data_IF_254113261515
#
_entry.id   IF_254113261515
#
_cell.length_a   1.000
_cell.length_b   1.000
_cell.length_c   1.000
_cell.angle_alpha   90.00
_cell.angle_beta   90.00
_cell.angle_gamma   90.00
#
_symmetry.space_group_name_H-M   'P 1'
#
loop_
_entity.id
_entity.type
_entity.pdbx_description
1 polymer ?
#
# COMPACT_ATOMS: atom_id res chain seq x y z
N UNK A 1 3.59 28.30 -2.67
CA UNK A 1 4.27 27.18 -2.19
C UNK A 1 3.76 26.11 -1.48
N UNK A 2 2.70 26.31 -0.86
CA UNK A 2 1.58 25.13 -0.28
C UNK A 2 1.39 24.09 -1.33
N UNK A 3 1.05 24.19 -2.43
CA UNK A 3 0.74 22.68 -3.00
C UNK A 3 1.72 21.84 -3.78
N UNK A 4 2.88 22.10 -3.27
CA UNK A 4 4.13 21.27 -3.82
C UNK A 4 4.53 20.47 -2.56
N UNK A 5 3.97 21.17 -1.42
CA UNK A 5 4.36 20.44 0.24
C UNK A 5 3.27 19.73 0.19
N UNK A 6 1.97 19.96 -0.05
CA UNK A 6 0.59 18.52 -0.17
C UNK A 6 1.05 17.58 -0.73
N UNK A 7 1.55 18.03 -2.51
CA UNK A 7 2.04 17.08 -3.39
C UNK A 7 3.16 16.04 -3.04
N UNK A 8 4.08 16.51 -2.39
CA UNK A 8 5.32 15.74 -1.74
C UNK A 8 4.88 15.20 -0.24
N UNK A 9 4.00 15.41 0.19
CA UNK A 9 3.40 14.86 1.41
C UNK A 9 2.63 13.72 0.76
N UNK A 10 1.66 14.02 0.25
CA UNK A 10 0.80 12.71 -0.39
C UNK A 10 1.45 11.88 -1.14
N UNK A 11 2.69 12.16 -2.05
CA UNK A 11 3.70 11.01 -2.42
C UNK A 11 4.63 10.40 -1.82
N UNK A 12 4.97 10.78 -0.29
CA UNK A 12 5.43 10.24 0.69
C UNK A 12 4.43 8.93 1.38
N UNK A 13 3.25 9.63 1.35
CA UNK A 13 2.25 8.61 1.86
C UNK A 13 2.15 7.42 1.26
N UNK A 14 1.79 7.89 -0.69
CA UNK A 14 1.79 6.09 -1.32
C UNK A 14 2.84 5.35 -1.09
N UNK A 15 3.94 5.90 -0.97
CA UNK A 15 5.16 5.36 -0.94
C UNK A 15 5.15 4.29 0.34
N UNK A 16 4.88 5.07 1.47
CA UNK A 16 4.45 4.37 2.97
C UNK A 16 3.58 3.27 2.83
N UNK A 17 2.25 3.95 2.26
CA UNK A 17 1.11 2.52 2.73
C UNK A 17 1.37 1.94 1.70
N UNK A 18 1.99 1.25 0.60
CA UNK A 18 2.28 0.88 -0.15
C UNK A 18 3.50 -0.47 0.06
N UNK A 19 4.36 0.02 0.71
CA UNK A 19 5.15 -0.73 1.30
C UNK A 19 4.86 -2.05 1.78
N UNK A 20 4.15 -2.48 3.07
CA UNK A 20 3.81 -3.19 3.58
C UNK A 20 2.84 -4.13 2.43
N UNK A 21 2.07 -3.88 2.16
CA UNK A 21 1.79 -4.95 1.11
C UNK A 21 2.80 -5.67 0.01
N UNK A 22 3.56 -4.38 -0.40
CA UNK A 22 4.71 -4.54 -1.57
C UNK A 22 5.89 -5.91 -0.77
N UNK A 23 6.36 -5.17 0.31
CA UNK A 23 7.04 -6.30 1.13
C UNK A 23 6.46 -8.09 1.42
N UNK A 24 5.03 -8.23 1.70
CA UNK A 24 4.55 -9.50 1.80
C UNK A 24 4.26 -9.99 0.17
N UNK A 25 4.17 -9.25 -0.51
CA UNK A 25 4.00 -9.64 -2.26
C UNK A 25 5.27 -10.22 -1.98
N UNK A 26 6.78 -9.24 -2.33
CA UNK A 26 7.48 -10.09 -2.47
C UNK A 26 8.08 -11.02 -1.82
N UNK A 27 7.93 -11.41 -0.47
CA UNK A 27 8.35 -12.26 0.04
C UNK A 27 7.55 -13.43 0.24
N UNK A 28 6.25 -13.75 -0.07
CA UNK A 28 5.58 -14.44 -0.73
C UNK A 28 5.60 -15.28 -1.49
N UNK A 29 5.89 -14.44 -2.63
CA UNK A 29 5.83 -14.82 -4.06
C UNK A 29 7.23 -15.47 -4.18
N UNK A 30 8.34 -14.93 -3.21
CA UNK A 30 9.46 -15.51 -3.45
C UNK A 30 9.60 -17.12 -3.07
N UNK A 31 8.93 -17.57 -1.49
CA UNK A 31 8.63 -18.65 -0.72
C UNK A 31 8.07 -19.34 -1.94
N UNK A 32 7.01 -18.79 -2.92
CA UNK A 32 6.19 -19.93 -3.42
C UNK A 32 7.29 -20.14 -4.44
N UNK A 33 7.38 -18.98 -5.13
CA UNK A 33 7.89 -19.59 -6.09
C UNK A 33 9.42 -21.13 -6.07
N UNK A 34 10.04 -20.47 -4.62
CA UNK A 34 10.94 -21.53 -4.02
C UNK A 34 10.52 -23.12 -4.12
N UNK A 35 9.01 -23.15 -3.28
CA UNK A 35 8.10 -24.28 -3.27
C UNK A 35 7.89 -25.11 -4.71
N UNK A 36 7.39 -23.82 -5.61
CA UNK A 36 7.23 -25.15 -6.92
C UNK A 36 8.40 -25.45 -7.71
N UNK A 37 9.90 -24.47 -7.52
CA UNK A 37 10.91 -24.99 -8.52
C UNK A 37 11.42 -26.19 -7.66
N UNK A 38 11.15 -26.32 -6.18
CA UNK A 38 11.54 -28.03 -5.70
C UNK A 38 10.66 -28.98 -6.06
N UNK A 39 9.30 -28.57 -5.41
CA UNK A 39 8.67 -30.03 -6.44
C UNK A 39 7.94 -30.37 -7.52
N UNK A 40 8.84 -29.30 -8.16
CA UNK A 40 8.40 -29.49 -9.90
C UNK A 40 6.54 -28.99 -10.08
N UNK A 41 6.48 -28.30 -9.16
CA UNK A 41 4.65 -28.40 -9.26
C UNK A 41 4.79 -26.85 -10.59
N UNK A 42 4.41 -27.19 -11.45
CA UNK A 42 4.57 -26.16 -12.87
C UNK A 42 2.85 -25.66 -12.86
N UNK A 43 2.28 -25.77 -12.10
CA UNK A 43 0.67 -25.27 -12.02
C UNK A 43 0.43 -23.67 -11.29
N UNK A 44 0.49 -22.75 -12.77
CA UNK A 44 0.50 -21.22 -12.70
C UNK A 44 -0.43 -20.62 -11.74
N UNK A 45 -1.90 -21.29 -11.94
CA UNK A 45 -2.73 -21.03 -10.57
C UNK A 45 -2.85 -21.14 -9.04
N UNK A 46 -2.01 -21.70 -8.61
CA UNK A 46 -1.12 -21.83 -7.52
C UNK A 46 -0.78 -21.02 -6.90
N UNK A 47 0.53 -20.33 -7.55
CA UNK A 47 0.95 -19.12 -7.21
C UNK A 47 0.02 -18.02 -7.11
N UNK A 48 -0.64 -17.57 -7.86
CA UNK A 48 -1.73 -16.47 -8.01
C UNK A 48 -3.09 -16.74 -6.74
N UNK A 49 -3.27 -17.81 -6.35
CA UNK A 49 -4.34 -17.62 -5.35
C UNK A 49 -3.74 -17.39 -3.94
N UNK A 50 -2.19 -18.15 -3.42
CA UNK A 50 -1.23 -17.76 -2.68
C UNK A 50 -1.18 -16.42 -2.85
N UNK A 51 -0.69 -15.94 -3.40
CA UNK A 51 -0.35 -13.91 -3.59
C UNK A 51 -1.50 -13.66 -2.87
N UNK A 52 -2.47 -13.75 -3.78
CA UNK A 52 -3.94 -12.96 -3.58
C UNK A 52 -4.43 -12.93 -1.76
N UNK A 53 -4.45 -14.11 -1.41
CA UNK A 53 -5.02 -14.47 -0.33
C UNK A 53 -3.84 -13.80 0.78
N UNK A 54 -2.30 -13.85 0.74
CA UNK A 54 -1.92 -13.25 1.34
C UNK A 54 -1.04 -11.75 1.27
N UNK A 55 -2.01 -10.80 0.09
CA UNK A 55 -1.76 -9.41 -0.07
C UNK A 55 -3.13 -8.96 0.61
N UNK A 56 -4.12 -10.01 0.47
CA UNK A 56 -5.39 -9.48 0.89
C UNK A 56 -5.65 -9.28 2.41
N UNK A 57 -5.30 -10.47 3.38
CA UNK A 57 -4.70 -10.58 4.63
C UNK A 57 -4.12 -9.02 5.37
N UNK A 58 -3.07 -8.77 4.26
CA UNK A 58 -2.07 -7.68 4.87
C UNK A 58 -2.69 -6.59 4.31
N UNK A 59 -3.61 -6.45 3.59
CA UNK A 59 -4.42 -4.83 3.68
C UNK A 59 -5.60 -5.03 4.35
N UNK A 60 -6.06 -6.42 4.71
CA UNK A 60 -7.07 -5.81 6.38
C UNK A 60 -6.33 -5.55 7.11
N UNK A 61 -5.22 -6.01 7.71
CA UNK A 61 -4.37 -5.69 8.97
C UNK A 61 -3.64 -4.52 8.53
N UNK A 62 -3.42 -3.93 7.38
CA UNK A 62 -3.16 -2.35 7.37
C UNK A 62 -3.92 -1.25 7.29
N UNK A 63 -5.22 -2.24 6.43
CA UNK A 63 -6.45 -0.84 6.16
C UNK A 63 -6.75 -0.01 7.18
N UNK A 64 -6.84 -0.17 8.40
CA UNK A 64 -6.99 0.74 9.98
C UNK A 64 -5.97 1.79 9.73
N UNK A 65 -4.55 1.43 9.60
CA UNK A 65 -3.63 2.45 9.26
C UNK A 65 -3.86 3.60 8.15
N UNK A 66 -4.27 3.01 7.10
CA UNK A 66 -4.02 3.14 6.04
C UNK A 66 -4.90 4.17 5.90
N UNK A 67 -6.31 4.34 6.37
CA UNK A 67 -7.69 5.02 6.70
C UNK A 67 -7.42 6.27 7.57
N UNK A 68 -6.44 6.19 8.64
CA UNK A 68 -6.24 7.30 9.15
C UNK A 68 -5.39 8.19 8.73
N UNK A 69 -4.52 7.70 7.79
CA UNK A 69 -3.39 8.19 7.37
C UNK A 69 -3.67 9.28 5.97
N UNK A 70 -4.78 8.64 5.28
CA UNK A 70 -5.66 9.11 4.41
C UNK A 70 -6.45 10.72 4.59
N UNK A 71 -7.53 10.23 6.27
CA UNK A 71 -8.18 10.95 6.51
C UNK A 71 -7.28 12.42 7.05
N UNK A 72 -5.86 12.19 7.50
CA UNK A 72 -5.26 12.82 7.77
C UNK A 72 -4.40 13.95 6.79
N UNK A 73 -4.40 13.30 5.50
CA UNK A 73 -3.89 13.89 4.23
C UNK A 73 -5.29 14.60 3.68
N UNK A 74 -6.65 14.55 3.91
CA UNK A 74 -7.41 14.90 4.20
C UNK A 74 -8.04 16.47 4.39
N UNK A 75 -7.66 16.22 5.66
CA UNK A 75 -7.70 17.35 6.61
C UNK A 75 -6.71 18.47 6.62
N UNK A 76 -5.23 18.06 6.30
CA UNK A 76 -4.46 18.88 5.86
C UNK A 76 -4.87 19.88 4.68
N UNK A 77 -5.19 18.91 3.52
CA UNK A 77 -5.63 19.75 2.20
C UNK A 77 -7.08 21.03 2.79
N UNK A 78 -7.83 20.23 3.52
CA UNK A 78 -9.19 20.98 3.70
C UNK A 78 -9.00 22.49 4.73
N UNK A 79 -7.61 22.22 5.80
CA UNK A 79 -7.18 23.55 6.07
C UNK A 79 -6.42 24.54 5.14
N UNK A 80 -5.83 23.85 3.98
CA UNK A 80 -5.25 24.94 3.63
C UNK A 80 -6.09 25.35 2.18
N UNK A 81 -7.40 24.66 2.11
CA UNK A 81 -8.29 25.30 1.41
C UNK A 81 -8.68 26.39 1.72
N UNK A 82 -9.39 26.33 3.37
CA UNK A 82 -9.91 27.16 4.17
C UNK A 82 -9.33 28.78 4.63
N UNK A 83 -7.64 28.17 4.54
CA UNK A 83 -6.86 29.51 5.23
C UNK A 83 -6.68 30.37 3.52
N UNK A 84 -7.22 29.80 2.01
CA UNK A 84 -6.87 30.73 1.14
C UNK A 84 -8.57 30.91 0.84
N UNK A 85 -9.11 30.56 1.10
CA UNK A 85 -9.97 31.21 0.84
C UNK A 85 -10.64 32.10 1.97
N UNK A 86 -10.12 32.87 2.93
CA UNK A 86 -9.63 33.81 4.04
C UNK A 86 -9.31 35.30 3.91
N UNK A 87 -7.65 34.52 2.75
CA UNK A 87 -7.10 35.89 2.45
C UNK A 87 -7.61 36.24 0.67
#
# INVERSE_FOLDING_TARGET
MDPIVLFKQGMLLVVVLSAPPLIVAVVVGVLVSLVQALMQIQDQTLPFGIKLVAVGVTLILTGRWIGVELIQLINLTFEMIGRSARN
#
